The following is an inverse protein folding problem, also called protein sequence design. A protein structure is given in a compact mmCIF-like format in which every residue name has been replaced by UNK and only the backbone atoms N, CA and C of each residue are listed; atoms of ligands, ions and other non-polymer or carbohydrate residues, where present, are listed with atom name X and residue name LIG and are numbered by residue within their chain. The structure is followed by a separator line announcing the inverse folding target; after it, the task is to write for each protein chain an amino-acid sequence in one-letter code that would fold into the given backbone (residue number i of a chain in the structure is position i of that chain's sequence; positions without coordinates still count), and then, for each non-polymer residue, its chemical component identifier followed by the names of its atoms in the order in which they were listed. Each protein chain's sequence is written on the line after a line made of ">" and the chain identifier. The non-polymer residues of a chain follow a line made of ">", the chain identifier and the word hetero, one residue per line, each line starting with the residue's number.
data_IF_535782293664
#
_entry.id   IF_535782293664
#
_cell.length_a   1.000
_cell.length_b   1.000
_cell.length_c   1.000
_cell.angle_alpha   90.00
_cell.angle_beta   90.00
_cell.angle_gamma   90.00
#
_symmetry.space_group_name_H-M   'P 1'
#
loop_
_entity.id
_entity.type
_entity.pdbx_description
1 polymer ?
2 water ?
#
# COMPACT_ATOMS: atom_id res chain seq x y z
N UNK A 5 2.10 -10.95 8.71
CA UNK A 5 1.03 -11.90 8.50
C UNK A 5 0.72 -12.20 7.02
N UNK A 6 0.29 -11.21 6.27
CA UNK A 6 0.25 -11.31 4.84
C UNK A 6 0.90 -10.07 4.37
N UNK A 7 1.56 -10.15 3.25
CA UNK A 7 2.04 -8.96 2.61
C UNK A 7 1.06 -8.62 1.51
N UNK A 8 1.26 -7.47 0.90
CA UNK A 8 0.45 -7.00 -0.19
C UNK A 8 0.82 -7.63 -1.50
N UNK A 9 -0.21 -8.03 -2.22
CA UNK A 9 -0.11 -8.62 -3.54
C UNK A 9 0.70 -7.72 -4.50
N UNK A 10 1.65 -8.30 -5.21
CA UNK A 10 2.45 -7.80 -6.27
C UNK A 10 1.76 -7.86 -7.60
N UNK A 11 0.90 -8.84 -7.81
CA UNK A 11 0.31 -9.09 -9.09
C UNK A 11 -0.91 -8.33 -9.57
N UNK A 12 -1.39 -8.72 -10.73
CA UNK A 12 -2.43 -8.04 -11.46
C UNK A 12 -3.84 -8.46 -11.07
N UNK A 13 -4.72 -7.50 -10.99
CA UNK A 13 -6.12 -7.76 -10.76
C UNK A 13 -6.93 -7.38 -11.99
N UNK A 14 -8.00 -8.09 -12.23
CA UNK A 14 -8.94 -7.71 -13.24
C UNK A 14 -10.30 -7.52 -12.60
N UNK A 15 -11.21 -6.85 -13.29
CA UNK A 15 -12.54 -6.61 -12.78
C UNK A 15 -13.44 -7.80 -13.07
N UNK A 16 -13.99 -8.37 -12.03
CA UNK A 16 -14.90 -9.47 -12.15
C UNK A 16 -16.36 -9.07 -12.21
N UNK A 17 -16.74 -8.12 -11.39
CA UNK A 17 -18.05 -7.53 -11.44
C UNK A 17 -17.92 -6.03 -11.39
N UNK A 18 -18.56 -5.31 -12.29
CA UNK A 18 -18.43 -3.86 -12.35
C UNK A 18 -18.96 -3.18 -11.12
N UNK A 19 -18.34 -2.11 -10.70
CA UNK A 19 -18.70 -1.42 -9.48
C UNK A 19 -20.11 -0.92 -9.54
N UNK A 20 -20.84 -1.13 -8.47
CA UNK A 20 -22.24 -0.80 -8.37
C UNK A 20 -22.67 -0.42 -6.97
N UNK A 21 -23.69 0.41 -6.89
CA UNK A 21 -24.27 0.77 -5.63
C UNK A 21 -25.15 -0.30 -5.07
N UNK A 22 -25.05 -0.52 -3.78
CA UNK A 22 -25.94 -1.35 -2.98
C UNK A 22 -27.19 -0.68 -2.48
N UNK A 23 -28.04 -1.48 -1.87
CA UNK A 23 -29.28 -1.04 -1.27
C UNK A 23 -29.05 -0.09 -0.10
N UNK A 24 -27.94 -0.25 0.58
CA UNK A 24 -27.45 0.75 1.51
C UNK A 24 -26.56 1.78 0.83
N UNK A 25 -25.86 2.56 1.58
CA UNK A 25 -25.17 3.66 0.91
C UNK A 25 -24.09 3.29 -0.09
N UNK A 26 -23.73 2.03 -0.02
CA UNK A 26 -22.45 1.45 -0.26
C UNK A 26 -22.05 1.16 -1.70
N UNK A 27 -20.77 0.95 -1.92
CA UNK A 27 -20.28 0.47 -3.18
C UNK A 27 -19.56 -0.86 -3.10
N UNK A 28 -19.84 -1.70 -4.08
CA UNK A 28 -19.25 -3.01 -4.16
C UNK A 28 -18.57 -3.21 -5.49
N UNK A 29 -17.42 -3.83 -5.46
CA UNK A 29 -16.76 -4.23 -6.65
C UNK A 29 -16.11 -5.58 -6.44
N UNK A 30 -16.07 -6.37 -7.48
CA UNK A 30 -15.43 -7.65 -7.44
C UNK A 30 -14.24 -7.73 -8.37
N UNK A 31 -13.14 -8.23 -7.87
CA UNK A 31 -11.96 -8.38 -8.66
C UNK A 31 -11.46 -9.79 -8.58
N UNK A 32 -10.75 -10.19 -9.60
CA UNK A 32 -10.18 -11.49 -9.65
C UNK A 32 -8.70 -11.28 -9.62
N UNK A 33 -7.97 -12.10 -8.88
CA UNK A 33 -6.53 -11.98 -8.79
C UNK A 33 -5.83 -12.86 -9.78
N UNK A 34 -4.99 -12.27 -10.58
CA UNK A 34 -4.27 -13.01 -11.58
C UNK A 34 -2.83 -13.34 -11.25
N UNK A 35 -2.29 -12.74 -10.21
CA UNK A 35 -0.90 -12.82 -9.85
C UNK A 35 -0.55 -13.95 -8.94
N UNK A 36 0.60 -13.88 -8.32
CA UNK A 36 1.09 -14.91 -7.45
C UNK A 36 1.31 -14.45 -6.03
N UNK A 37 1.82 -15.31 -5.18
CA UNK A 37 1.99 -15.06 -3.77
C UNK A 37 0.77 -14.94 -2.87
N UNK A 38 -0.36 -15.44 -3.32
CA UNK A 38 -1.58 -15.55 -2.57
C UNK A 38 -1.49 -16.70 -1.59
N UNK A 39 -2.12 -16.67 -0.45
CA UNK A 39 -2.89 -15.55 -0.01
C UNK A 39 -2.03 -14.38 0.29
N UNK A 40 -2.66 -13.27 -0.06
CA UNK A 40 -2.06 -11.97 0.05
C UNK A 40 -3.16 -10.94 0.12
N UNK A 41 -2.77 -9.74 0.52
CA UNK A 41 -3.68 -8.62 0.69
C UNK A 41 -3.98 -7.78 -0.53
N UNK A 42 -5.24 -7.46 -0.73
CA UNK A 42 -5.52 -6.63 -1.87
C UNK A 42 -5.14 -5.18 -1.55
N UNK A 43 -4.28 -4.58 -2.35
CA UNK A 43 -3.91 -3.21 -2.08
C UNK A 43 -5.01 -2.29 -2.55
N UNK A 44 -5.51 -1.52 -1.62
CA UNK A 44 -6.54 -0.61 -1.90
C UNK A 44 -6.30 0.75 -1.33
N UNK A 45 -6.31 1.75 -2.19
CA UNK A 45 -6.25 3.12 -1.79
C UNK A 45 -7.43 3.92 -2.31
N UNK A 46 -8.03 4.69 -1.45
CA UNK A 46 -9.07 5.61 -1.82
C UNK A 46 -8.54 7.04 -1.74
N UNK A 47 -8.57 7.75 -2.83
CA UNK A 47 -8.08 9.10 -2.87
C UNK A 47 -9.14 10.13 -3.27
N UNK A 48 -9.01 11.31 -2.71
CA UNK A 48 -9.90 12.44 -2.94
C UNK A 48 -9.59 13.20 -4.24
N UNK A 49 -10.24 14.30 -4.51
CA UNK A 49 -10.04 15.01 -5.78
C UNK A 49 -8.62 15.55 -5.98
N UNK A 50 -8.07 16.04 -4.90
CA UNK A 50 -6.68 16.35 -4.82
C UNK A 50 -6.13 14.95 -4.72
N UNK A 51 -4.85 14.78 -4.61
CA UNK A 51 -4.36 13.44 -4.75
C UNK A 51 -4.36 12.66 -3.44
N UNK A 52 -5.09 13.14 -2.46
CA UNK A 52 -4.97 12.65 -1.09
C UNK A 52 -5.75 11.40 -0.58
N UNK A 53 -5.05 10.60 0.22
CA UNK A 53 -5.53 9.37 0.82
C UNK A 53 -6.70 9.65 1.70
N UNK A 54 -7.72 8.84 1.55
CA UNK A 54 -8.81 8.90 2.48
C UNK A 54 -8.87 7.60 3.24
N UNK A 55 -8.83 7.69 4.55
CA UNK A 55 -8.82 6.50 5.38
C UNK A 55 -10.20 6.11 5.87
N UNK A 56 -10.36 4.85 6.24
CA UNK A 56 -11.41 4.45 7.16
C UNK A 56 -12.74 4.19 6.53
N UNK A 57 -12.63 4.14 5.27
CA UNK A 57 -13.55 4.13 4.14
C UNK A 57 -13.69 2.75 3.61
N UNK A 58 -12.90 1.89 4.13
CA UNK A 58 -13.16 0.46 3.67
C UNK A 58 -14.10 -0.52 4.45
N UNK A 59 -15.27 -0.93 3.96
CA UNK A 59 -16.15 -1.68 4.82
C UNK A 59 -15.67 -3.10 4.99
N UNK A 60 -15.28 -3.71 3.91
CA UNK A 60 -14.88 -5.08 3.95
C UNK A 60 -13.72 -5.21 4.86
N UNK A 61 -13.88 -6.24 5.64
CA UNK A 61 -12.83 -6.80 6.37
C UNK A 61 -11.74 -7.15 5.45
N UNK A 62 -10.70 -6.64 5.97
CA UNK A 62 -9.30 -6.65 5.58
C UNK A 62 -9.09 -7.54 4.43
N UNK A 63 -9.25 -6.87 3.41
CA UNK A 63 -9.46 -7.65 2.11
C UNK A 63 -8.34 -8.53 1.33
N UNK A 64 -8.56 -9.79 0.86
CA UNK A 64 -7.52 -10.73 0.62
C UNK A 64 -7.79 -11.42 -0.68
N UNK A 65 -6.78 -11.63 -1.49
CA UNK A 65 -6.82 -12.58 -2.57
C UNK A 65 -6.34 -13.93 -2.06
N UNK A 66 -7.24 -14.86 -1.91
CA UNK A 66 -6.93 -16.16 -1.33
C UNK A 66 -6.00 -17.02 -2.17
N UNK A 67 -6.17 -16.97 -3.49
CA UNK A 67 -5.49 -17.80 -4.46
C UNK A 67 -5.36 -17.10 -5.82
N UNK A 68 -4.53 -17.63 -6.68
CA UNK A 68 -4.55 -17.27 -8.05
C UNK A 68 -5.90 -17.70 -8.61
N UNK A 69 -6.58 -16.78 -9.26
CA UNK A 69 -7.91 -16.96 -9.79
C UNK A 69 -9.03 -16.96 -8.77
N UNK A 70 -8.75 -16.50 -7.58
CA UNK A 70 -9.75 -16.27 -6.58
C UNK A 70 -10.46 -14.96 -6.79
N UNK A 71 -11.57 -14.77 -6.14
CA UNK A 71 -12.40 -13.61 -6.35
C UNK A 71 -12.63 -12.87 -5.04
N UNK A 72 -12.37 -11.59 -5.03
CA UNK A 72 -12.51 -10.78 -3.84
C UNK A 72 -13.57 -9.69 -3.98
N UNK A 73 -14.38 -9.61 -2.95
CA UNK A 73 -15.50 -8.70 -2.85
C UNK A 73 -15.09 -7.55 -1.99
N UNK A 74 -15.14 -6.35 -2.54
CA UNK A 74 -14.73 -5.15 -1.85
C UNK A 74 -15.85 -4.17 -1.75
N UNK A 75 -16.21 -3.85 -0.54
CA UNK A 75 -17.25 -2.92 -0.25
C UNK A 75 -16.61 -1.73 0.41
N UNK A 76 -16.96 -0.57 -0.09
CA UNK A 76 -16.44 0.70 0.34
C UNK A 76 -17.55 1.67 0.61
N UNK A 77 -17.26 2.68 1.37
CA UNK A 77 -18.16 3.78 1.53
C UNK A 77 -17.45 5.01 1.07
N UNK A 78 -17.62 5.31 -0.19
CA UNK A 78 -16.89 6.42 -0.77
C UNK A 78 -17.24 7.70 -0.08
N UNK A 79 -16.27 8.56 0.02
CA UNK A 79 -16.46 9.86 0.61
C UNK A 79 -17.24 10.74 -0.31
N UNK A 80 -17.70 11.84 0.21
CA UNK A 80 -18.41 12.80 -0.59
C UNK A 80 -17.49 13.39 -1.63
N UNK A 81 -18.07 13.76 -2.76
CA UNK A 81 -17.33 14.33 -3.84
C UNK A 81 -16.82 13.30 -4.79
N UNK A 82 -15.79 13.65 -5.51
CA UNK A 82 -15.12 12.76 -6.42
C UNK A 82 -14.13 11.92 -5.66
N UNK A 83 -14.14 10.64 -5.92
CA UNK A 83 -13.11 9.79 -5.39
C UNK A 83 -12.57 8.74 -6.35
N UNK A 84 -11.34 8.32 -6.12
CA UNK A 84 -10.67 7.38 -6.97
C UNK A 84 -10.25 6.20 -6.17
N UNK A 85 -10.46 5.02 -6.71
CA UNK A 85 -10.13 3.82 -6.00
C UNK A 85 -9.02 3.13 -6.78
N UNK A 86 -7.91 2.93 -6.11
CA UNK A 86 -6.78 2.27 -6.71
C UNK A 86 -6.57 0.89 -6.12
N UNK A 87 -6.67 -0.08 -6.99
CA UNK A 87 -6.52 -1.46 -6.65
C UNK A 87 -5.29 -2.03 -7.34
N UNK A 88 -4.44 -2.61 -6.53
CA UNK A 88 -3.21 -3.17 -6.99
C UNK A 88 -2.06 -2.23 -7.07
N UNK A 89 -1.02 -2.66 -7.74
CA UNK A 89 0.23 -1.96 -7.77
C UNK A 89 0.75 -1.98 -9.16
N UNK A 90 1.69 -1.11 -9.46
CA UNK A 90 2.34 -1.11 -10.72
C UNK A 90 1.54 -0.57 -11.86
N UNK A 91 2.01 -0.84 -13.04
CA UNK A 91 1.34 -0.47 -14.26
C UNK A 91 -0.01 -1.16 -14.42
N UNK A 92 -0.08 -2.36 -13.90
CA UNK A 92 -1.25 -3.20 -13.84
C UNK A 92 -2.43 -2.66 -13.03
N UNK A 93 -2.19 -1.75 -12.11
CA UNK A 93 -3.23 -1.34 -11.20
C UNK A 93 -4.50 -0.81 -11.86
N UNK A 94 -5.63 -1.08 -11.26
CA UNK A 94 -6.88 -0.59 -11.73
C UNK A 94 -7.19 0.67 -10.99
N UNK A 95 -7.48 1.75 -11.70
CA UNK A 95 -7.91 2.99 -11.06
C UNK A 95 -9.36 3.28 -11.35
N UNK A 96 -10.18 3.25 -10.30
CA UNK A 96 -11.61 3.47 -10.39
C UNK A 96 -12.07 4.84 -9.87
N UNK A 97 -13.24 5.27 -10.29
CA UNK A 97 -13.82 6.57 -9.93
C UNK A 97 -15.27 6.48 -9.46
N UNK A 98 -15.61 7.27 -8.48
CA UNK A 98 -16.94 7.35 -7.96
C UNK A 98 -17.32 8.77 -7.61
N UNK A 99 -18.58 9.10 -7.78
CA UNK A 99 -19.11 10.38 -7.38
C UNK A 99 -20.23 10.27 -6.40
N UNK A 100 -20.14 11.01 -5.34
CA UNK A 100 -21.14 11.03 -4.36
C UNK A 100 -21.64 12.46 -4.11
N UNK A 101 -22.91 12.71 -4.34
CA UNK A 101 -23.48 14.05 -4.24
C UNK A 101 -23.49 14.62 -2.85
N UNK B 5 -1.83 9.83 -10.24
CA UNK B 5 -0.51 9.83 -9.66
C UNK B 5 0.17 8.50 -9.95
N UNK B 6 1.39 8.38 -9.47
CA UNK B 6 2.11 7.16 -9.59
C UNK B 6 1.42 6.09 -8.76
N UNK B 7 1.65 4.86 -9.13
CA UNK B 7 1.18 3.73 -8.39
C UNK B 7 2.31 3.21 -7.54
N UNK B 8 1.96 2.31 -6.67
CA UNK B 8 2.90 1.72 -5.81
C UNK B 8 3.71 0.77 -6.63
N UNK B 9 4.95 0.68 -6.28
CA UNK B 9 5.76 -0.39 -6.82
C UNK B 9 5.13 -1.74 -6.50
N UNK B 10 5.59 -2.55 -7.44
CA UNK B 10 5.35 -3.94 -7.62
C UNK B 10 6.62 -4.71 -7.41
N UNK B 11 7.76 -4.07 -7.56
CA UNK B 11 9.02 -4.76 -7.46
C UNK B 11 9.72 -4.88 -6.13
N UNK B 12 10.81 -5.60 -6.15
CA UNK B 12 11.68 -5.86 -5.01
C UNK B 12 12.56 -4.70 -4.57
N UNK B 13 12.78 -4.61 -3.28
CA UNK B 13 13.64 -3.63 -2.67
C UNK B 13 14.77 -4.30 -1.92
N UNK B 14 15.91 -3.64 -1.87
CA UNK B 14 17.05 -4.03 -1.06
C UNK B 14 17.51 -2.84 -0.19
N UNK B 15 18.30 -3.12 0.82
CA UNK B 15 18.75 -2.11 1.75
C UNK B 15 20.12 -1.56 1.44
N UNK B 16 20.14 -0.35 0.93
CA UNK B 16 21.32 0.41 0.69
C UNK B 16 22.09 0.84 1.94
N UNK B 17 21.39 1.32 2.94
CA UNK B 17 21.98 1.66 4.21
C UNK B 17 20.98 1.37 5.30
N UNK B 18 21.34 0.64 6.33
CA UNK B 18 20.38 0.23 7.34
C UNK B 18 19.82 1.39 8.14
N UNK B 19 18.68 1.20 8.74
CA UNK B 19 18.03 2.25 9.49
C UNK B 19 18.89 2.76 10.65
N UNK B 20 18.96 4.07 10.78
CA UNK B 20 19.78 4.69 11.80
C UNK B 20 19.08 5.86 12.46
N UNK B 21 19.36 6.05 13.74
CA UNK B 21 18.78 7.15 14.50
C UNK B 21 19.30 8.54 14.09
N UNK B 22 18.47 9.56 14.22
CA UNK B 22 18.88 10.94 13.99
C UNK B 22 19.05 11.73 15.25
N UNK B 23 19.61 12.92 15.08
CA UNK B 23 19.89 13.83 16.16
C UNK B 23 18.56 14.27 16.77
N UNK B 24 17.58 14.39 15.92
CA UNK B 24 16.20 14.72 16.27
C UNK B 24 15.56 13.40 16.52
N UNK B 25 14.26 13.34 16.64
CA UNK B 25 13.69 12.07 16.98
C UNK B 25 13.23 11.20 15.85
N UNK B 26 14.12 10.84 14.97
CA UNK B 26 13.78 9.99 13.87
C UNK B 26 14.84 9.00 13.46
N UNK B 27 14.47 8.12 12.55
CA UNK B 27 15.37 7.22 11.88
C UNK B 27 15.36 7.45 10.37
N UNK B 28 16.39 7.00 9.72
CA UNK B 28 16.49 7.12 8.31
C UNK B 28 16.94 5.78 7.77
N UNK B 29 16.42 5.43 6.61
CA UNK B 29 16.87 4.32 5.80
C UNK B 29 16.96 4.65 4.33
N UNK B 30 17.89 4.02 3.66
CA UNK B 30 17.98 4.07 2.23
C UNK B 30 17.71 2.69 1.67
N UNK B 31 16.87 2.66 0.66
CA UNK B 31 16.53 1.43 -0.01
C UNK B 31 16.75 1.64 -1.47
N UNK B 32 17.09 0.56 -2.14
CA UNK B 32 17.27 0.51 -3.55
C UNK B 32 16.17 -0.35 -4.16
N UNK B 33 15.55 0.15 -5.20
CA UNK B 33 14.52 -0.55 -5.91
C UNK B 33 15.10 -1.34 -7.03
N UNK B 34 14.91 -2.65 -7.03
CA UNK B 34 15.42 -3.50 -8.07
C UNK B 34 14.40 -3.89 -9.11
N UNK B 35 13.18 -3.44 -8.90
CA UNK B 35 12.09 -3.61 -9.82
C UNK B 35 11.91 -2.66 -10.99
N UNK B 36 10.91 -2.94 -11.77
CA UNK B 36 10.51 -2.15 -12.91
C UNK B 36 9.33 -1.28 -12.60
N UNK B 37 8.84 -0.57 -13.59
CA UNK B 37 7.72 0.32 -13.45
C UNK B 37 7.96 1.63 -12.74
N UNK B 38 9.20 2.08 -12.69
CA UNK B 38 9.51 3.35 -12.08
C UNK B 38 9.41 4.49 -13.08
N UNK B 39 8.90 5.63 -12.68
CA UNK B 39 8.76 6.03 -11.30
C UNK B 39 7.56 5.48 -10.60
N UNK B 40 7.77 5.07 -9.35
CA UNK B 40 6.72 4.46 -8.56
C UNK B 40 6.92 4.77 -7.08
N UNK B 41 5.82 4.79 -6.34
CA UNK B 41 5.86 5.09 -4.92
C UNK B 41 6.25 3.93 -4.05
N UNK B 42 7.21 4.14 -3.18
CA UNK B 42 7.69 3.07 -2.35
C UNK B 42 6.60 2.66 -1.39
N UNK B 43 6.27 1.39 -1.32
CA UNK B 43 5.24 0.99 -0.39
C UNK B 43 5.82 0.82 0.99
N UNK B 44 5.28 1.59 1.93
CA UNK B 44 5.75 1.67 3.28
C UNK B 44 4.62 1.53 4.29
N UNK B 45 4.77 0.62 5.23
CA UNK B 45 3.83 0.48 6.28
C UNK B 45 4.58 0.40 7.56
N UNK B 46 4.12 1.11 8.56
CA UNK B 46 4.71 1.11 9.87
C UNK B 46 3.74 0.38 10.75
N UNK B 47 4.23 -0.58 11.51
CA UNK B 47 3.44 -1.37 12.40
C UNK B 47 4.04 -1.38 13.79
N UNK B 48 3.20 -1.65 14.76
CA UNK B 48 3.53 -1.65 16.18
C UNK B 48 3.96 -3.00 16.75
N UNK B 49 4.12 -3.10 18.07
CA UNK B 49 4.54 -4.36 18.67
C UNK B 49 3.50 -5.42 18.51
N UNK B 50 2.28 -4.98 18.35
CA UNK B 50 1.22 -5.92 18.16
C UNK B 50 1.02 -6.20 16.69
N UNK B 51 1.90 -5.66 15.87
CA UNK B 51 1.81 -5.83 14.43
C UNK B 51 0.66 -5.09 13.84
N UNK B 52 0.19 -4.11 14.56
CA UNK B 52 -0.88 -3.26 14.07
C UNK B 52 -0.38 -1.99 13.35
N UNK B 53 -1.10 -1.59 12.32
CA UNK B 53 -0.77 -0.40 11.58
C UNK B 53 -0.87 0.88 12.40
N UNK B 54 0.15 1.70 12.26
CA UNK B 54 0.29 2.90 13.00
C UNK B 54 0.40 3.96 11.96
N UNK B 55 -0.27 5.06 12.18
CA UNK B 55 -0.41 6.05 11.19
C UNK B 55 0.29 7.35 11.54
N UNK B 56 0.67 8.10 10.53
CA UNK B 56 1.34 9.37 10.71
C UNK B 56 2.82 9.45 11.02
N UNK B 57 3.54 8.42 10.70
CA UNK B 57 4.91 8.34 11.09
C UNK B 57 5.91 8.40 9.97
N UNK B 58 5.48 8.71 8.78
CA UNK B 58 6.40 8.87 7.70
C UNK B 58 6.66 10.36 7.56
N UNK B 59 7.87 10.76 7.86
CA UNK B 59 8.31 12.12 7.69
C UNK B 59 8.52 12.60 6.27
N UNK B 60 9.25 11.84 5.49
CA UNK B 60 9.57 12.23 4.14
C UNK B 60 8.29 12.29 3.38
N UNK B 61 8.19 13.24 2.49
CA UNK B 61 7.06 13.29 1.63
C UNK B 61 7.16 12.11 0.69
N UNK B 62 6.04 11.69 0.17
CA UNK B 62 5.84 10.35 -0.28
C UNK B 62 7.02 9.80 -1.10
N UNK B 63 7.75 8.91 -0.48
CA UNK B 63 8.99 8.41 -1.05
C UNK B 63 8.81 7.68 -2.36
N UNK B 64 9.74 7.88 -3.27
CA UNK B 64 9.62 7.44 -4.62
C UNK B 64 10.81 6.67 -5.01
N UNK B 65 10.64 5.83 -5.99
CA UNK B 65 11.77 5.25 -6.65
C UNK B 65 11.68 5.78 -8.03
N UNK B 66 12.52 6.75 -8.35
CA UNK B 66 12.49 7.37 -9.67
C UNK B 66 12.84 6.45 -10.83
N UNK B 67 13.87 5.64 -10.67
CA UNK B 67 14.33 4.74 -11.70
C UNK B 67 14.65 3.41 -11.16
N UNK B 68 14.80 2.45 -12.04
CA UNK B 68 15.30 1.18 -11.64
C UNK B 68 16.71 1.34 -11.15
N UNK B 69 16.91 0.83 -9.96
CA UNK B 69 18.13 0.93 -9.24
C UNK B 69 18.27 2.25 -8.52
N UNK B 70 17.27 3.09 -8.59
CA UNK B 70 17.36 4.33 -7.87
C UNK B 70 17.37 4.09 -6.37
N UNK B 71 18.16 4.89 -5.67
CA UNK B 71 18.26 4.77 -4.25
C UNK B 71 17.43 5.80 -3.54
N UNK B 72 16.97 5.42 -2.39
CA UNK B 72 16.00 6.29 -1.81
C UNK B 72 16.20 6.43 -0.32
N UNK B 73 15.59 7.67 -0.03
CA UNK B 73 15.78 7.92 1.37
C UNK B 73 14.49 8.09 2.12
N UNK B 74 14.31 7.32 3.17
CA UNK B 74 13.09 7.42 3.94
C UNK B 74 13.32 7.79 5.38
N UNK B 75 12.69 8.87 5.78
CA UNK B 75 12.71 9.32 7.15
C UNK B 75 11.37 9.10 7.78
N UNK B 76 11.41 8.37 8.87
CA UNK B 76 10.27 7.94 9.63
C UNK B 76 10.37 8.31 11.10
N UNK B 77 9.24 8.48 11.73
CA UNK B 77 9.18 8.60 13.15
C UNK B 77 8.71 7.30 13.82
N UNK B 78 9.60 6.40 14.18
CA UNK B 78 9.16 5.17 14.79
C UNK B 78 8.46 5.32 16.12
N UNK B 79 7.47 4.51 16.34
CA UNK B 79 6.80 4.56 17.63
C UNK B 79 7.79 4.14 18.67
N UNK B 80 7.55 4.59 19.89
CA UNK B 80 8.33 4.17 21.02
C UNK B 80 8.06 2.73 21.28
N UNK B 81 9.08 2.00 21.65
CA UNK B 81 9.00 0.56 21.70
C UNK B 81 9.42 -0.17 20.43
N UNK B 82 8.95 -1.40 20.31
CA UNK B 82 9.18 -2.23 19.16
C UNK B 82 8.28 -1.87 18.01
N UNK B 83 8.84 -1.78 16.83
CA UNK B 83 8.03 -1.49 15.69
C UNK B 83 8.58 -2.18 14.47
N UNK B 84 7.75 -2.28 13.46
CA UNK B 84 8.10 -2.96 12.27
C UNK B 84 7.83 -2.14 11.04
N UNK B 85 8.82 -2.03 10.18
CA UNK B 85 8.66 -1.30 8.97
C UNK B 85 8.67 -2.30 7.82
N UNK B 86 7.58 -2.33 7.06
CA UNK B 86 7.50 -3.21 5.92
C UNK B 86 7.61 -2.40 4.66
N UNK B 87 8.64 -2.65 3.88
CA UNK B 87 8.84 -1.97 2.63
C UNK B 87 8.62 -2.91 1.48
N UNK B 88 7.79 -2.48 0.56
CA UNK B 88 7.44 -3.24 -0.61
C UNK B 88 6.25 -4.14 -0.54
N UNK B 89 6.03 -4.85 -1.62
CA UNK B 89 4.88 -5.74 -1.76
C UNK B 89 5.31 -7.16 -2.01
N UNK B 90 4.44 -8.08 -1.71
CA UNK B 90 4.63 -9.43 -2.15
C UNK B 90 5.53 -10.21 -1.26
N UNK B 91 5.98 -11.33 -1.76
CA UNK B 91 6.85 -12.21 -1.05
C UNK B 91 8.17 -11.57 -0.76
N UNK B 92 8.59 -10.70 -1.65
CA UNK B 92 9.88 -10.08 -1.58
C UNK B 92 9.97 -8.85 -0.68
N UNK B 93 8.89 -8.42 -0.09
CA UNK B 93 8.92 -7.25 0.77
C UNK B 93 9.88 -7.40 1.97
N UNK B 94 10.64 -6.36 2.24
CA UNK B 94 11.50 -6.30 3.40
C UNK B 94 10.72 -6.08 4.66
N UNK B 95 11.07 -6.78 5.73
CA UNK B 95 10.53 -6.47 7.05
C UNK B 95 11.65 -6.05 8.01
N UNK B 96 11.48 -4.88 8.61
CA UNK B 96 12.46 -4.24 9.45
C UNK B 96 11.94 -3.99 10.82
N UNK B 97 12.76 -4.30 11.81
CA UNK B 97 12.43 -4.10 13.21
C UNK B 97 13.15 -2.92 13.73
N UNK B 98 12.48 -2.11 14.49
CA UNK B 98 13.17 -1.06 15.18
C UNK B 98 12.72 -1.04 16.60
N UNK B 99 13.63 -0.70 17.49
CA UNK B 99 13.29 -0.52 18.86
C UNK B 99 13.69 0.84 19.33
N UNK B 100 12.72 1.57 19.86
CA UNK B 100 12.93 2.92 20.32
C UNK B 100 12.83 3.06 21.82
N UNK B 101 13.96 3.23 22.47
CA UNK B 101 14.03 3.42 23.91
C UNK B 101 13.12 4.50 24.40
#
# INVERSE_FOLDING_TARGET
>A
GSGMSYTMCSGKFSIDKEMAETQHGTTVVKVKYEGAGAPCKVPIEIRDVNKEKVVGRIISSTPLAENTNSVTNIELEPPFGDSYIVIGVGNSALTLHWFRKGSSIGK
>B
GSGMSYTMCSGKFSIDKEMAETQHGTTVVKVKYEGAGAPCKVPIEIRDVNKEKVVGRIISSTPLAENTNSVTNIELEPPFGDSYIVIGVGNSALTLHWFRKGSSIGK
#
